data_IF_619558703141
#
_entry.id   IF_619558703141
#
_cell.length_a   1.000
_cell.length_b   1.000
_cell.length_c   1.000
_cell.angle_alpha   90.00
_cell.angle_beta   90.00
_cell.angle_gamma   90.00
#
_symmetry.space_group_name_H-M   'P 1'
#
loop_
_entity.id
_entity.type
_entity.pdbx_description
1 polymer ?
#
# COMPACT_ATOMS: atom_id res chain seq x y z
N UNK A 1 34.40 -2.30 37.93
CA UNK A 1 33.71 -3.53 38.15
C UNK A 1 32.50 -2.64 37.98
N UNK A 2 31.64 -2.62 37.20
CA UNK A 2 30.19 -2.61 36.78
C UNK A 2 29.28 -2.26 35.61
N UNK A 3 28.91 -3.18 34.79
CA UNK A 3 28.33 -2.68 33.59
C UNK A 3 27.32 -1.76 33.29
N UNK A 4 26.91 -1.12 32.18
CA UNK A 4 25.87 -0.36 32.03
C UNK A 4 26.36 -0.48 30.48
N UNK A 5 25.96 -1.68 29.74
CA UNK A 5 25.56 -2.09 28.44
C UNK A 5 24.06 -1.64 28.42
N UNK A 6 23.36 -0.26 28.31
CA UNK A 6 22.27 -0.38 27.55
C UNK A 6 22.18 -1.43 26.11
N UNK A 7 21.68 -1.95 26.49
CA UNK A 7 21.13 -3.27 25.59
C UNK A 7 20.07 -2.12 24.29
N UNK A 8 20.64 -1.71 23.26
CA UNK A 8 19.80 -1.14 22.45
C UNK A 8 18.69 -1.61 22.52
N UNK A 9 17.61 -1.63 22.84
CA UNK A 9 16.15 -2.80 22.94
C UNK A 9 15.97 -2.31 21.53
N UNK A 10 16.35 -3.30 20.56
CA UNK A 10 16.24 -3.55 19.13
C UNK A 10 14.37 -3.50 19.22
N UNK A 11 14.28 -2.39 18.87
CA UNK A 11 12.68 -1.88 17.96
C UNK A 11 11.89 -3.01 18.04
N UNK A 12 10.88 -3.42 18.43
CA UNK A 12 10.11 -4.48 18.43
C UNK A 12 9.71 -4.81 17.38
N UNK A 13 10.47 -5.79 16.30
CA UNK A 13 9.77 -6.38 15.07
C UNK A 13 8.46 -6.00 14.69
N UNK A 14 7.94 -5.10 13.80
CA UNK A 14 6.30 -4.99 13.00
C UNK A 14 5.71 -6.10 13.28
N UNK A 15 4.72 -5.97 13.74
CA UNK A 15 4.17 -7.30 14.03
C UNK A 15 4.13 -8.06 12.80
N UNK A 16 4.09 -9.47 12.10
CA UNK A 16 4.60 -9.84 10.66
C UNK A 16 2.98 -10.20 10.46
N UNK A 17 2.51 -9.69 9.38
CA UNK A 17 1.39 -9.99 8.89
C UNK A 17 0.89 -11.87 8.71
N UNK A 18 -0.35 -12.32 9.20
CA UNK A 18 -0.55 -13.46 8.67
C UNK A 18 -1.52 -13.52 7.81
N UNK A 19 -1.17 -14.10 6.56
CA UNK A 19 -1.79 -14.72 5.91
C UNK A 19 -3.28 -15.73 5.93
N UNK A 20 -4.97 -15.12 5.51
CA UNK A 20 -5.86 -15.48 5.59
C UNK A 20 -6.13 -16.63 4.83
N UNK A 21 -6.78 -17.62 5.23
CA UNK A 21 -6.96 -19.22 4.65
C UNK A 21 -8.09 -18.71 4.08
N UNK A 22 -7.35 -19.12 2.29
CA UNK A 22 -8.70 -19.58 1.58
C UNK A 22 -8.94 -18.21 0.57
N UNK A 23 -7.97 -17.51 0.45
CA UNK A 23 -7.81 -16.41 -0.91
C UNK A 23 -7.11 -16.52 -1.71
N UNK A 24 -7.00 -16.96 -3.29
CA UNK A 24 -5.97 -16.91 -4.05
C UNK A 24 -5.90 -15.91 -3.83
N UNK A 25 -4.51 -15.62 -4.40
CA UNK A 25 -3.49 -14.01 -4.41
C UNK A 25 -4.03 -13.92 -5.43
N UNK A 26 -4.09 -12.29 -5.68
CA UNK A 26 -4.75 -11.82 -6.99
C UNK A 26 -2.57 -11.36 -7.67
N UNK A 27 -2.69 -11.52 -9.00
CA UNK A 27 -1.35 -10.89 -9.34
C UNK A 27 -1.86 -10.71 -10.96
N UNK A 28 -1.27 -8.99 -11.35
CA UNK A 28 -0.91 -8.24 -12.30
C UNK A 28 -0.26 -7.04 -12.01
N UNK A 29 0.04 -6.59 -13.21
CA UNK A 29 0.81 -5.12 -13.07
C UNK A 29 2.68 -5.86 -12.83
N UNK A 30 3.06 -6.44 -12.39
CA UNK A 30 4.12 -7.19 -11.51
C UNK A 30 3.78 -7.19 -9.74
N UNK A 31 2.57 -6.94 -9.91
CA UNK A 31 2.05 -7.01 -8.35
C UNK A 31 1.47 -8.31 -8.10
N UNK A 32 1.90 -8.72 -6.74
CA UNK A 32 0.83 -9.80 -6.14
C UNK A 32 0.25 -8.98 -4.93
N UNK A 33 -1.07 -9.10 -4.90
CA UNK A 33 -1.87 -8.73 -3.81
C UNK A 33 -2.38 -9.99 -3.20
N UNK A 34 -1.76 -10.08 -1.69
CA UNK A 34 -2.54 -11.37 -0.41
C UNK A 34 -2.99 -10.74 0.63
N UNK A 35 -4.43 -11.48 0.81
CA UNK A 35 -5.44 -10.85 2.00
C UNK A 35 -4.52 -11.50 3.34
N UNK A 36 -4.59 -10.44 3.91
CA UNK A 36 -3.50 -10.81 5.42
C UNK A 36 -4.40 -10.43 6.52
N UNK A 37 -4.09 -10.66 7.71
CA UNK A 37 -3.87 -10.25 9.23
C UNK A 37 -3.08 -9.91 9.75
N UNK A 38 -2.82 -8.19 10.25
CA UNK A 38 -2.13 -7.59 10.87
C UNK A 38 -2.70 -7.45 12.54
N UNK A 39 -1.59 -8.08 13.31
CA UNK A 39 -2.07 -7.69 14.37
C UNK A 39 -1.11 -6.34 14.86
N UNK A 40 -2.72 -5.87 15.28
CA UNK A 40 -2.40 -4.22 16.21
C UNK A 40 -2.75 -3.88 17.62
N UNK A 41 -2.11 -3.65 18.80
CA UNK A 41 -2.25 -2.63 19.84
C UNK A 41 -1.39 -3.27 20.73
N UNK A 42 -1.48 -3.37 22.47
CA UNK A 42 -0.57 -3.60 22.89
C UNK A 42 -0.93 -5.28 23.32
N UNK A 43 -0.16 -6.59 22.48
CA UNK A 43 0.72 -7.52 22.49
C UNK A 43 -0.24 -8.06 20.81
N UNK A 44 -0.78 -7.17 20.03
CA UNK A 44 -1.23 -8.01 18.75
C UNK A 44 -3.09 -8.44 19.03
N UNK A 45 -3.77 -7.71 20.04
CA UNK A 45 -4.95 -8.34 20.47
C UNK A 45 -6.06 -8.07 19.19
N UNK A 46 -5.79 -7.17 18.44
CA UNK A 46 -6.45 -6.66 17.64
C UNK A 46 -6.24 -7.26 16.42
N UNK A 47 -6.68 -7.81 15.39
CA UNK A 47 -6.44 -8.70 14.15
C UNK A 47 -6.74 -7.38 13.34
N UNK A 48 -6.48 -6.93 12.14
CA UNK A 48 -6.74 -5.74 10.82
C UNK A 48 -7.13 -6.64 10.08
N UNK A 49 -7.88 -6.77 9.24
CA UNK A 49 -8.24 -6.96 8.24
C UNK A 49 -6.98 -5.74 6.88
N UNK A 50 -6.07 -6.51 6.03
CA UNK A 50 -5.33 -6.05 5.68
C UNK A 50 -4.89 -6.85 4.01
N UNK A 51 -4.63 -6.17 3.02
CA UNK A 51 -4.09 -6.41 1.55
C UNK A 51 -2.22 -6.29 1.98
N UNK A 52 -1.94 -6.88 1.29
CA UNK A 52 -0.24 -7.03 1.28
C UNK A 52 0.16 -6.97 -0.09
N UNK A 53 0.46 -5.78 -0.70
CA UNK A 53 1.37 -5.71 -1.93
C UNK A 53 2.41 -6.21 -1.96
N UNK A 54 3.04 -6.84 -2.57
CA UNK A 54 4.65 -7.43 -2.91
C UNK A 54 4.79 -7.19 -4.44
N UNK A 55 5.95 -6.26 -4.72
CA UNK A 55 6.66 -6.50 -6.31
C UNK A 55 7.88 -7.20 -5.93
N UNK A 56 8.57 -6.92 -6.59
CA UNK A 56 9.76 -7.22 -7.24
C UNK A 56 10.87 -6.93 -5.59
N UNK A 57 10.29 -5.79 -5.75
CA UNK A 57 11.73 -4.71 -4.40
C UNK A 57 10.84 -4.35 -3.43
N UNK A 58 9.81 -4.31 -3.06
CA UNK A 58 9.33 -4.11 -1.78
C UNK A 58 7.43 -4.89 -1.48
N UNK A 59 7.96 -4.99 -0.63
CA UNK A 59 6.26 -5.47 0.33
C UNK A 59 5.86 -4.04 1.47
N UNK A 60 4.69 -4.36 1.16
CA UNK A 60 4.17 -3.32 1.65
C UNK A 60 2.29 -3.52 2.32
N UNK A 61 1.95 -3.40 3.35
CA UNK A 61 0.81 -3.67 4.31
C UNK A 61 -0.20 -2.47 4.03
N UNK A 62 -1.37 -2.60 3.44
CA UNK A 62 -2.36 -1.89 3.41
C UNK A 62 -3.62 -2.00 4.39
N UNK A 63 -4.04 -1.10 4.80
CA UNK A 63 -5.76 -1.52 5.69
C UNK A 63 -6.65 -1.81 4.10
N UNK A 64 -7.22 -2.91 4.27
CA UNK A 64 -8.40 -3.60 3.19
C UNK A 64 -9.74 -2.56 3.05
N UNK A 65 -10.10 -1.82 4.09
CA UNK A 65 -10.94 -0.63 4.31
C UNK A 65 -10.96 0.42 3.36
N UNK A 66 -9.51 0.81 3.63
CA UNK A 66 -9.04 2.12 2.47
C UNK A 66 -8.69 1.81 1.42
N UNK A 67 -8.04 0.52 0.56
CA UNK A 67 -8.28 0.29 -0.55
C UNK A 67 -9.74 0.44 -1.30
N UNK A 68 -10.65 -0.24 -0.67
CA UNK A 68 -11.81 -0.37 -0.83
C UNK A 68 -12.25 1.29 -1.28
N UNK A 69 -12.23 2.07 -0.77
CA UNK A 69 -12.58 3.46 -0.24
C UNK A 69 -11.93 4.19 -1.76
N UNK A 70 -10.42 3.63 -1.67
CA UNK A 70 -9.72 4.17 -3.34
C UNK A 70 -10.41 3.49 -3.82
N UNK A 71 -10.75 2.62 -4.32
CA UNK A 71 -10.94 1.81 -5.55
C UNK A 71 -12.46 2.29 -5.24
N UNK A 72 -13.38 2.76 -4.43
CA UNK A 72 -14.60 3.66 -5.02
C UNK A 72 -14.77 5.29 -5.29
N UNK A 73 -13.13 5.62 -5.25
CA UNK A 73 -13.04 7.16 -5.29
C UNK A 73 -12.91 8.19 -4.13
N UNK A 74 -13.72 7.58 -3.09
CA UNK A 74 -13.87 8.26 -1.77
C UNK A 74 -12.51 8.56 -1.60
N UNK A 75 -11.47 7.98 -1.82
CA UNK A 75 -10.18 8.57 -1.30
C UNK A 75 -9.18 8.34 -2.44
N UNK A 76 -7.68 9.48 -2.51
CA UNK A 76 -7.07 9.32 -4.08
C UNK A 76 -6.32 8.52 -3.35
N UNK A 77 -5.83 8.35 -1.72
CA UNK A 77 -4.37 7.69 -1.61
C UNK A 77 -4.64 6.87 -0.24
N UNK A 78 -3.93 5.84 -0.20
CA UNK A 78 -3.65 5.28 1.05
C UNK A 78 -2.29 4.79 0.98
N UNK A 79 -2.18 4.79 2.55
CA UNK A 79 -1.05 4.89 3.82
C UNK A 79 -0.77 4.11 3.74
N UNK A 80 0.38 2.99 4.18
CA UNK A 80 1.08 1.65 4.38
C UNK A 80 0.61 1.55 6.26
N UNK A 81 0.40 0.32 6.24
CA UNK A 81 0.10 0.02 7.46
C UNK A 81 1.29 -0.61 8.16
N UNK A 82 2.33 0.37 8.82
CA UNK A 82 3.41 -0.36 9.80
C UNK A 82 4.62 0.98 9.43
N UNK A 83 5.87 1.07 9.72
CA UNK A 83 6.75 1.72 10.13
C UNK A 83 7.30 1.61 8.54
N UNK A 84 6.96 1.55 6.94
CA UNK A 84 7.48 1.77 6.05
C UNK A 84 6.93 3.01 5.59
N UNK A 85 7.71 4.31 5.87
CA UNK A 85 7.29 5.49 6.08
C UNK A 85 6.76 6.31 4.65
N UNK A 86 7.34 5.30 3.89
CA UNK A 86 7.91 5.56 2.13
C UNK A 86 7.48 4.53 1.43
N UNK A 87 6.01 4.81 1.53
CA UNK A 87 5.08 4.13 -0.08
C UNK A 87 3.74 4.20 0.19
N UNK A 88 3.10 4.53 -0.73
CA UNK A 88 1.63 5.04 -0.92
C UNK A 88 0.90 4.45 -2.23
N UNK A 89 -0.02 4.17 -2.06
CA UNK A 89 -0.96 3.79 -3.30
C UNK A 89 -1.88 4.93 -3.80
N UNK A 90 -2.30 4.91 -5.14
CA UNK A 90 -3.22 6.42 -5.10
C UNK A 90 -3.51 6.14 -6.54
N UNK A 91 -4.55 7.19 -6.93
CA UNK A 91 -4.65 7.03 -8.22
C UNK A 91 -4.56 8.11 -9.28
N UNK A 92 -4.45 7.95 -10.18
CA UNK A 92 -3.74 9.46 -11.07
C UNK A 92 -4.34 10.64 -11.33
N UNK A 93 -5.45 10.49 -10.68
CA UNK A 93 -6.62 12.19 -10.36
C UNK A 93 -6.25 12.15 -9.25
N UNK A 94 -6.09 11.88 -7.97
CA UNK A 94 -5.51 12.48 -7.00
C UNK A 94 -4.09 13.00 -6.28
N UNK A 95 -3.71 12.63 -7.59
CA UNK A 95 -2.06 13.46 -7.31
C UNK A 95 -2.25 14.78 -8.10
N UNK A 96 -2.91 14.73 -9.43
CA UNK A 96 -3.43 16.18 -9.99
C UNK A 96 -3.77 17.23 -8.99
N UNK A 97 -4.52 16.79 -8.51
CA UNK A 97 -4.90 18.05 -7.01
C UNK A 97 -3.78 18.24 -6.14
N UNK A 98 -2.87 17.15 -5.90
CA UNK A 98 -2.01 17.85 -4.86
C UNK A 98 -0.40 18.67 -5.86
N UNK A 99 -0.78 18.21 -7.10
CA UNK A 99 0.35 18.94 -7.90
C UNK A 99 -0.04 20.25 -8.19
N UNK A 100 -1.52 20.75 -8.63
CA UNK A 100 -1.74 21.99 -8.95
C UNK A 100 -1.71 22.88 -7.62
N UNK A 101 -1.27 22.53 -6.33
CA UNK A 101 -0.71 23.08 -4.97
C UNK A 101 0.47 24.01 -5.22
N UNK A 102 1.39 23.96 -6.25
CA UNK A 102 2.44 24.73 -6.05
C UNK A 102 3.76 24.30 -6.65
N UNK A 103 3.96 23.18 -7.46
CA UNK A 103 5.08 23.40 -8.67
C UNK A 103 4.52 21.20 -9.59
N UNK A 104 5.37 21.57 -10.87
CA UNK A 104 5.50 21.16 -11.37
C UNK A 104 6.12 19.36 -10.65
N UNK A 105 5.80 18.71 -9.81
CA UNK A 105 6.24 17.51 -9.28
C UNK A 105 6.22 16.31 -9.94
N UNK A 106 7.18 15.61 -9.70
CA UNK A 106 7.94 14.28 -10.15
C UNK A 106 6.44 13.51 -10.32
N UNK A 107 5.93 13.33 -8.89
CA UNK A 107 4.80 12.59 -9.60
C UNK A 107 3.46 12.71 -10.56
N UNK A 108 3.67 14.41 -9.80
CA UNK A 108 2.44 14.95 -11.27
C UNK A 108 2.49 14.33 -12.73
N UNK A 109 4.04 14.59 -13.00
CA UNK A 109 4.66 14.21 -14.46
C UNK A 109 4.19 12.83 -14.66
N UNK A 110 4.42 12.02 -13.38
CA UNK A 110 3.80 10.79 -14.15
C UNK A 110 2.84 9.89 -14.09
N UNK A 111 1.85 10.52 -13.00
CA UNK A 111 0.53 10.62 -13.43
C UNK A 111 -0.52 11.16 -14.06
N UNK A 112 0.29 12.64 -15.13
CA UNK A 112 -0.13 13.12 -16.48
C UNK A 112 0.15 12.01 -17.77
N UNK A 113 0.47 11.06 -17.87
CA UNK A 113 0.81 9.97 -18.70
C UNK A 113 0.17 8.73 -18.26
N UNK A 114 -0.90 7.97 -16.94
CA UNK A 114 -1.40 7.25 -16.84
C UNK A 114 -3.08 7.18 -17.06
N UNK A 115 -3.84 6.83 -17.53
CA UNK A 115 -5.37 6.40 -17.38
C UNK A 115 -6.13 7.12 -16.06
N UNK A 116 -6.75 8.25 -16.27
CA UNK A 116 -7.39 8.59 -15.05
C UNK A 116 -7.59 7.63 -13.56
N UNK A 117 -8.08 6.31 -14.48
CA UNK A 117 -8.79 4.74 -13.51
C UNK A 117 -7.21 4.42 -13.23
N UNK A 118 -6.14 4.89 -13.37
CA UNK A 118 -5.10 4.07 -13.39
C UNK A 118 -4.93 3.94 -11.52
N UNK A 119 -4.03 3.22 -11.15
CA UNK A 119 -3.84 3.17 -10.00
C UNK A 119 -2.14 3.05 -9.80
N UNK A 120 -1.27 4.01 -9.01
CA UNK A 120 0.23 3.78 -9.44
C UNK A 120 0.82 3.73 -7.61
N UNK A 121 1.78 2.43 -7.51
CA UNK A 121 2.29 2.09 -6.18
C UNK A 121 2.99 3.10 -5.98
N UNK A 122 2.93 4.37 -5.32
CA UNK A 122 4.55 5.16 -5.16
C UNK A 122 5.80 4.92 -4.09
N UNK A 123 6.99 5.29 -4.00
CA UNK A 123 7.63 5.58 -3.38
C UNK A 123 8.21 6.60 -2.90
N UNK A 124 8.24 7.19 -1.49
CA UNK A 124 9.13 8.51 -1.30
C UNK A 124 10.26 8.11 -1.05
N UNK A 125 11.70 9.32 -1.44
CA UNK A 125 10.87 10.30 -2.93
C UNK A 125 10.15 10.06 -3.67
N UNK A 126 9.14 11.03 -4.03
CA UNK A 126 8.54 10.67 -5.79
C UNK A 126 9.10 10.95 -6.88
N UNK A 127 10.84 11.32 -6.88
CA UNK A 127 11.57 11.57 -8.05
C UNK A 127 11.50 10.65 -8.63
N UNK A 128 11.13 9.00 -8.11
CA UNK A 128 11.66 7.76 -8.51
C UNK A 128 10.37 7.47 -9.35
N UNK A 129 10.36 6.51 -10.72
CA UNK A 129 9.23 6.12 -11.01
C UNK A 129 8.67 5.27 -10.17
N UNK A 130 6.79 4.98 -10.22
CA UNK A 130 6.47 4.18 -9.46
C UNK A 130 6.47 2.66 -9.44
N UNK A 131 6.51 1.87 -8.62
CA UNK A 131 7.19 0.64 -8.12
C UNK A 131 6.29 -0.24 -9.06
N UNK A 132 5.10 -0.06 -8.81
CA UNK A 132 4.04 -0.75 -10.01
C UNK A 132 2.67 0.36 -10.24
N UNK A 133 2.16 0.29 -11.19
CA UNK A 133 1.22 0.81 -11.92
C UNK A 133 0.51 -0.42 -12.47
N UNK A 134 -1.32 -0.08 -12.23
CA UNK A 134 -2.43 -0.99 -12.81
C UNK A 134 -3.04 0.15 -13.52
N UNK A 135 -3.70 -0.79 -14.70
CA UNK A 135 -4.86 0.70 -15.58
C UNK A 135 -5.52 -0.74 -16.37
N UNK A 136 -6.56 0.07 -16.67
CA UNK A 136 -7.52 -0.71 -17.49
C UNK A 136 -8.12 -2.29 -16.48
N UNK A 137 -8.28 -3.53 -17.29
CA UNK A 137 -8.37 -4.51 -17.18
C UNK A 137 -7.70 -5.08 -15.46
N UNK A 138 -6.47 -4.48 -15.00
CA UNK A 138 -5.67 -4.77 -13.97
C UNK A 138 -6.40 -3.76 -12.88
N UNK A 139 -6.82 -3.22 -12.82
CA UNK A 139 -7.83 -2.49 -11.79
C UNK A 139 -8.83 -2.75 -11.83
N UNK A 140 -9.56 -3.31 -12.97
CA UNK A 140 -10.66 -3.80 -12.92
C UNK A 140 -10.88 -5.44 -12.05
N UNK A 141 -9.58 -6.28 -12.30
CA UNK A 141 -9.69 -7.32 -11.74
C UNK A 141 -9.29 -6.91 -10.62
N UNK A 142 -8.03 -6.82 -9.81
CA UNK A 142 -8.00 -6.09 -8.60
C UNK A 142 -9.11 -5.65 -7.43
N UNK A 143 -9.79 -4.79 -8.48
CA UNK A 143 -10.86 -4.83 -7.54
C UNK A 143 -11.99 -5.59 -7.54
N UNK A 144 -12.83 -6.53 -8.59
CA UNK A 144 -13.15 -7.64 -8.27
C UNK A 144 -12.74 -8.16 -7.24
N UNK A 145 -11.23 -8.41 -7.50
CA UNK A 145 -10.34 -9.54 -6.13
C UNK A 145 -10.90 -8.82 -4.61
N UNK A 146 -10.43 -7.65 -4.60
CA UNK A 146 -10.40 -6.72 -2.85
C UNK A 146 -11.73 -7.01 -2.68
N UNK A 147 -13.05 -6.51 -3.85
CA UNK A 147 -14.30 -6.58 -3.27
C UNK A 147 -14.91 -8.23 -2.65
N UNK A 148 -14.31 -9.32 -3.33
CA UNK A 148 -14.40 -10.67 -2.87
C UNK A 148 -13.94 -11.04 -1.48
N UNK A 149 -13.04 -10.54 -1.21
CA UNK A 149 -12.77 -10.29 0.49
C UNK A 149 -13.31 -10.07 1.38
N UNK A 150 -14.12 -9.00 0.85
CA UNK A 150 -15.26 -8.53 2.13
C UNK A 150 -16.36 -9.62 2.93
N UNK A 151 -16.11 -10.62 3.02
CA UNK A 151 -16.76 -11.72 3.45
C UNK A 151 -16.25 -11.98 5.09
#
# INVERSE_FOLDING_TARGET
MFPWTKRDAAAPLPPAAIPRDGGIPWQGAGLTATDVDLPRGRKGTKLMHCVQLTTSDLTVTMLHAEILELLDGRISMVDPMGASPDVFLCNAVGVDAAATAGRASEAGKWMAVFPADALALMVVPVSEPPAAVMSGSDVASFSAWARKLAK
#
